data_IF_402477868417
#
_entry.id   IF_402477868417
#
_cell.length_a   1.000
_cell.length_b   1.000
_cell.length_c   1.000
_cell.angle_alpha   90.00
_cell.angle_beta   90.00
_cell.angle_gamma   90.00
#
_symmetry.space_group_name_H-M   'P 1'
#
loop_
_entity.id
_entity.type
_entity.pdbx_description
1 polymer ?
#
# COMPACT_ATOMS: atom_id res chain seq x y z
N UNK A 1 -28.73 -24.81 -6.16
CA UNK A 1 -27.82 -24.05 -6.34
C UNK A 1 -28.26 -23.05 -5.57
N UNK A 2 -27.58 -22.70 -4.43
CA UNK A 2 -28.28 -21.52 -3.77
C UNK A 2 -28.25 -20.60 -4.24
N UNK A 3 -28.75 -19.27 -4.20
CA UNK A 3 -29.28 -18.19 -4.76
C UNK A 3 -29.33 -17.27 -3.94
N UNK A 4 -27.52 -16.91 -4.29
CA UNK A 4 -26.71 -16.06 -3.19
C UNK A 4 -27.50 -14.37 -4.02
N UNK A 5 -28.45 -13.85 -3.12
CA UNK A 5 -28.94 -12.75 -3.99
C UNK A 5 -27.57 -11.65 -3.98
N UNK A 6 -27.20 -11.38 -5.00
CA UNK A 6 -26.12 -10.47 -5.05
C UNK A 6 -26.77 -8.75 -5.21
N UNK A 7 -26.37 -8.35 -4.39
CA UNK A 7 -26.32 -6.87 -4.09
C UNK A 7 -25.24 -6.09 -4.58
N UNK A 8 -25.78 -4.94 -5.43
CA UNK A 8 -24.20 -4.40 -5.77
C UNK A 8 -24.03 -3.34 -4.31
N UNK A 9 -22.87 -3.23 -4.43
CA UNK A 9 -22.24 -2.63 -3.63
C UNK A 9 -22.37 -2.81 -2.51
N UNK A 10 -22.42 -4.15 -1.88
CA UNK A 10 -22.72 -5.20 -0.19
C UNK A 10 -21.59 -5.96 -0.52
N UNK A 11 -20.56 -5.85 -1.42
CA UNK A 11 -19.82 -7.00 -1.22
C UNK A 11 -18.84 -6.12 0.25
N UNK A 12 -18.25 -7.14 0.92
CA UNK A 12 -17.36 -7.29 1.57
C UNK A 12 -15.89 -6.83 1.29
N UNK A 13 -15.36 -5.82 1.57
CA UNK A 13 -14.21 -5.22 1.65
C UNK A 13 -13.02 -5.11 2.64
N UNK A 14 -13.29 -5.72 3.20
CA UNK A 14 -12.21 -5.77 4.00
C UNK A 14 -11.09 -5.99 3.76
N UNK A 15 -10.98 -7.13 2.87
CA UNK A 15 -9.38 -7.82 2.79
C UNK A 15 -8.67 -6.83 1.61
N UNK A 16 -9.18 -5.93 0.42
CA UNK A 16 -9.02 -4.50 -0.08
C UNK A 16 -8.70 -3.73 0.78
N UNK A 17 -9.41 -3.44 1.66
CA UNK A 17 -9.19 -2.24 2.74
C UNK A 17 -7.93 -2.47 3.64
N UNK A 18 -7.18 -3.75 3.74
CA UNK A 18 -6.37 -4.29 4.41
C UNK A 18 -5.33 -4.37 3.29
N UNK A 19 -5.21 -4.55 2.16
CA UNK A 19 -4.23 -4.46 1.38
C UNK A 19 -3.94 -3.21 0.97
N UNK A 20 -4.99 -2.19 0.85
CA UNK A 20 -4.65 -0.56 0.59
C UNK A 20 -3.63 -0.23 1.97
N UNK A 21 -4.31 -0.75 3.06
CA UNK A 21 -3.36 -0.17 4.06
C UNK A 21 -1.84 -0.76 3.98
N UNK A 22 -1.96 -2.13 3.46
CA UNK A 22 -0.59 -2.39 3.70
C UNK A 22 0.32 -1.50 2.45
N UNK A 23 -0.20 -1.44 1.22
CA UNK A 23 0.15 -0.96 0.27
C UNK A 23 0.98 0.80 0.74
N UNK A 24 -0.05 1.28 1.14
CA UNK A 24 0.29 3.12 1.13
C UNK A 24 1.87 2.68 2.24
N UNK A 25 1.38 1.85 3.03
CA UNK A 25 2.55 1.61 4.36
C UNK A 25 4.00 0.95 3.65
N UNK A 26 4.27 -0.17 2.84
CA UNK A 26 5.15 -0.40 1.77
C UNK A 26 5.49 0.79 0.92
N UNK A 27 4.77 1.80 -0.10
CA UNK A 27 5.20 2.68 -0.44
C UNK A 27 5.80 3.54 0.13
N UNK A 28 5.24 4.29 1.22
CA UNK A 28 6.22 4.84 1.85
C UNK A 28 7.18 4.94 2.94
N UNK A 29 7.38 3.53 3.30
CA UNK A 29 8.45 3.21 3.56
C UNK A 29 9.83 2.98 2.40
N UNK A 30 9.28 2.37 1.53
CA UNK A 30 9.81 2.58 0.09
C UNK A 30 10.70 4.19 -0.58
N UNK A 31 9.76 5.14 -0.31
CA UNK A 31 9.94 6.56 -0.67
C UNK A 31 10.92 7.06 0.52
N UNK A 32 10.40 6.77 1.67
CA UNK A 32 11.98 6.86 2.84
C UNK A 32 13.38 6.86 2.67
N UNK A 33 13.71 5.51 2.19
CA UNK A 33 14.57 4.44 1.94
C UNK A 33 15.22 5.04 0.96
N UNK A 34 14.13 5.39 -0.22
CA UNK A 34 15.05 5.74 -1.32
C UNK A 34 15.60 7.60 -1.12
N UNK A 35 15.02 8.28 -0.49
CA UNK A 35 15.24 9.50 -0.10
C UNK A 35 16.31 9.69 1.10
N UNK A 36 16.42 8.38 2.14
CA UNK A 36 17.94 8.57 2.79
C UNK A 36 18.85 8.08 2.29
N UNK A 37 18.46 7.15 1.06
CA UNK A 37 19.58 6.82 0.82
C UNK A 37 20.48 7.89 -0.65
N UNK A 38 19.57 8.71 -0.88
CA UNK A 38 20.04 9.80 -2.13
C UNK A 38 20.84 10.91 -0.88
N UNK A 39 20.56 11.72 0.19
CA UNK A 39 21.35 12.31 1.15
C UNK A 39 22.23 11.16 1.61
N UNK A 40 22.85 10.03 2.01
CA UNK A 40 23.40 9.73 1.97
C UNK A 40 24.74 9.97 0.75
N UNK A 41 24.47 9.14 -0.28
CA UNK A 41 25.08 9.24 -1.59
C UNK A 41 25.84 10.93 -1.89
N UNK A 42 24.54 11.67 -1.16
CA UNK A 42 25.12 13.08 -1.29
C UNK A 42 26.31 13.76 -0.29
N UNK A 43 25.79 12.96 0.67
CA UNK A 43 27.30 13.35 1.81
C UNK A 43 28.16 12.76 1.59
N UNK A 44 28.47 11.16 1.10
CA UNK A 44 29.31 10.91 0.63
C UNK A 44 30.35 11.06 -0.36
N UNK A 45 29.48 11.60 -1.62
CA UNK A 45 30.36 12.57 -2.69
C UNK A 45 30.39 13.65 -2.82
N UNK A 46 29.89 14.48 -1.56
CA UNK A 46 30.30 15.61 -1.58
C UNK A 46 31.53 16.22 -0.77
#
# INVERSE_FOLDING_TARGET
MAEQQFVHGQMDTTNQEKTFAGFIKFVTRGFIIAAVALIVAALLNA
#
